data_IF_052504309307
#
_entry.id   IF_052504309307
#
_cell.length_a   1.000
_cell.length_b   1.000
_cell.length_c   1.000
_cell.angle_alpha   90.00
_cell.angle_beta   90.00
_cell.angle_gamma   90.00
#
_symmetry.space_group_name_H-M   'P 1'
#
loop_
_entity.id
_entity.type
_entity.pdbx_description
1 polymer ?
#
# COMPACT_ATOMS: atom_id res chain seq x y z
N UNK A 1 -29.10 18.50 34.38
CA UNK A 1 -28.76 16.93 33.91
C UNK A 1 -29.86 16.80 32.46
N UNK A 2 -30.59 17.17 32.51
CA UNK A 2 -31.70 17.25 30.85
C UNK A 2 -30.94 17.71 29.82
N UNK A 3 -30.31 18.87 29.53
CA UNK A 3 -29.63 19.57 28.79
C UNK A 3 -27.71 18.78 27.96
N UNK A 4 -27.17 18.45 28.64
CA UNK A 4 -26.31 17.27 28.63
C UNK A 4 -26.91 16.18 27.65
N UNK A 5 -28.06 15.89 28.32
CA UNK A 5 -28.45 14.25 27.12
C UNK A 5 -28.74 14.73 25.86
N UNK A 6 -29.08 15.86 25.71
CA UNK A 6 -29.77 16.37 24.81
C UNK A 6 -28.86 16.92 23.58
N UNK A 7 -27.45 17.34 23.83
CA UNK A 7 -26.86 17.48 23.00
C UNK A 7 -25.90 16.19 22.83
N UNK A 8 -24.98 15.55 23.70
CA UNK A 8 -24.84 14.15 23.47
C UNK A 8 -25.61 13.31 21.93
N UNK A 9 -26.84 13.16 22.29
CA UNK A 9 -28.10 12.42 21.83
C UNK A 9 -28.07 13.30 20.10
N UNK A 10 -27.77 14.86 19.78
CA UNK A 10 -27.67 15.78 18.68
C UNK A 10 -26.47 15.19 18.21
N UNK A 11 -25.16 15.24 18.73
CA UNK A 11 -23.70 14.69 18.17
C UNK A 11 -23.77 13.36 17.56
N UNK A 12 -24.40 12.68 18.23
CA UNK A 12 -24.61 11.27 17.67
C UNK A 12 -25.32 11.22 16.76
N UNK A 13 -26.22 11.81 16.24
CA UNK A 13 -26.74 12.20 15.64
C UNK A 13 -26.53 12.57 13.95
N UNK A 14 -25.85 13.33 13.85
CA UNK A 14 -25.37 14.31 13.09
C UNK A 14 -24.29 13.29 12.91
N UNK A 15 -23.28 13.05 13.99
CA UNK A 15 -22.26 11.42 13.02
C UNK A 15 -22.61 10.79 12.49
N UNK A 16 -23.85 9.80 13.23
CA UNK A 16 -24.70 9.06 12.46
C UNK A 16 -25.41 9.66 11.07
N UNK A 17 -25.64 10.87 10.77
CA UNK A 17 -26.69 11.02 9.47
C UNK A 17 -25.01 11.55 8.75
N UNK A 18 -23.78 11.76 9.21
CA UNK A 18 -23.09 12.11 7.84
C UNK A 18 -22.36 10.79 7.85
N UNK A 19 -22.34 9.95 8.05
CA UNK A 19 -21.98 8.48 7.86
C UNK A 19 -23.29 8.17 7.01
N UNK A 20 -24.21 8.24 7.23
CA UNK A 20 -25.17 7.35 6.27
C UNK A 20 -25.67 8.48 5.15
N UNK A 21 -24.89 10.00 4.81
CA UNK A 21 -25.27 10.66 3.79
C UNK A 21 -23.80 10.08 2.60
N UNK A 22 -22.84 9.93 3.37
CA UNK A 22 -21.49 9.07 2.91
C UNK A 22 -21.87 7.80 2.44
N UNK A 23 -22.66 7.49 2.91
CA UNK A 23 -23.19 5.57 2.32
C UNK A 23 -24.48 5.62 0.87
N UNK A 24 -25.30 6.93 1.57
CA UNK A 24 -26.07 7.15 0.27
C UNK A 24 -25.38 7.49 -0.77
N UNK A 25 -24.62 8.39 -0.85
CA UNK A 25 -23.97 8.76 -2.34
C UNK A 25 -23.45 8.05 -2.75
N UNK A 26 -23.09 6.88 -2.24
CA UNK A 26 -21.78 5.71 -3.07
C UNK A 26 -22.36 4.79 -3.30
N UNK A 27 -23.69 4.33 -3.02
CA UNK A 27 -24.85 2.89 -3.07
C UNK A 27 -24.73 2.71 -4.49
N UNK A 28 -25.02 3.73 -5.22
CA UNK A 28 -25.31 4.06 -6.86
C UNK A 28 -24.13 4.12 -7.64
N UNK A 29 -22.38 4.33 -6.84
CA UNK A 29 -21.48 4.07 -8.03
C UNK A 29 -21.65 2.55 -8.13
N UNK A 30 -21.73 1.68 -8.59
CA UNK A 30 -21.39 0.46 -9.01
C UNK A 30 -20.06 0.55 -9.59
N UNK A 31 -19.11 -0.08 -8.78
CA UNK A 31 -18.02 -0.44 -9.42
C UNK A 31 -17.84 -0.88 -11.05
N UNK A 32 -17.78 -0.14 -11.85
CA UNK A 32 -17.84 -0.67 -13.70
C UNK A 32 -16.40 -0.87 -13.53
N UNK A 33 -15.96 -1.62 -12.88
CA UNK A 33 -14.49 -2.52 -13.69
C UNK A 33 -14.44 -3.25 -14.83
N UNK A 34 -14.46 -2.28 -15.93
CA UNK A 34 -14.22 -2.84 -17.41
C UNK A 34 -12.35 -3.61 -16.84
N UNK A 35 -12.48 -4.32 -16.56
CA UNK A 35 -10.92 -5.18 -16.25
C UNK A 35 -10.23 -5.60 -17.39
N UNK A 36 -9.09 -5.26 -17.94
CA UNK A 36 -8.81 -5.99 -18.90
C UNK A 36 -8.02 -6.87 -18.41
N UNK A 37 -8.56 -8.25 -19.16
CA UNK A 37 -7.96 -9.84 -18.10
C UNK A 37 -6.60 -10.26 -18.21
N UNK A 38 -5.79 -8.80 -19.20
CA UNK A 38 -4.60 -9.08 -19.67
C UNK A 38 -3.70 -8.36 -18.74
N UNK A 39 -4.52 -7.78 -17.96
CA UNK A 39 -3.07 -6.49 -17.03
C UNK A 39 -4.04 -6.91 -15.57
N UNK A 40 -2.99 -6.19 -15.20
CA UNK A 40 -3.07 -5.97 -13.20
C UNK A 40 -3.08 -4.96 -12.63
N UNK A 41 -3.62 -4.10 -11.97
CA UNK A 41 -3.38 -3.14 -11.28
C UNK A 41 -2.60 -3.26 -10.09
N UNK A 42 -1.38 -2.70 -9.56
CA UNK A 42 -0.76 -3.48 -8.26
C UNK A 42 -0.64 -1.94 -7.65
N UNK A 43 -1.25 -1.92 -6.46
CA UNK A 43 -0.80 -0.65 -5.36
C UNK A 43 -0.33 -1.41 -4.00
N UNK A 44 0.13 -0.21 -3.75
CA UNK A 44 0.64 0.03 -2.03
C UNK A 44 -0.51 1.10 -1.63
N UNK A 45 -0.69 0.48 0.38
CA UNK A 45 -1.15 1.46 0.74
C UNK A 45 -0.85 1.85 2.40
N UNK A 46 -0.20 2.45 2.93
CA UNK A 46 -0.02 2.82 4.53
C UNK A 46 -1.64 2.78 4.57
N UNK A 47 -1.83 2.09 5.70
CA UNK A 47 -3.08 1.55 6.03
C UNK A 47 -3.60 1.93 7.64
N UNK A 48 -2.48 2.92 7.90
CA UNK A 48 -2.91 3.64 8.75
C UNK A 48 -3.72 2.87 10.13
N UNK A 49 -2.27 2.06 11.33
CA UNK A 49 -2.68 1.35 12.56
C UNK A 49 -4.07 0.45 11.98
N UNK A 50 -3.81 -0.49 10.87
CA UNK A 50 -5.48 -1.07 10.39
C UNK A 50 -5.67 -2.38 11.52
N UNK A 51 -6.78 -2.81 11.99
CA UNK A 51 -7.07 -3.80 12.78
C UNK A 51 -6.91 -2.79 14.28
N UNK A 52 -6.51 -1.69 14.69
CA UNK A 52 -6.72 -1.05 15.82
C UNK A 52 -7.23 0.18 15.85
N UNK A 53 -6.69 1.19 15.06
CA UNK A 53 -7.81 2.73 14.72
C UNK A 53 -9.26 2.29 14.27
N UNK A 54 -10.17 3.09 15.01
CA UNK A 54 -11.33 3.28 13.46
C UNK A 54 -11.08 3.41 12.92
N UNK A 55 -12.23 2.47 12.05
CA UNK A 55 -11.72 2.64 10.55
C UNK A 55 -13.03 1.99 9.45
N UNK A 56 -13.50 2.92 8.60
CA UNK A 56 -14.49 3.02 7.70
C UNK A 56 -13.80 1.46 6.95
N UNK A 57 -14.72 0.42 7.28
CA UNK A 57 -14.01 -0.69 6.24
C UNK A 57 -15.04 -0.53 5.02
N UNK A 58 -16.28 -0.11 4.88
CA UNK A 58 -16.99 -0.13 4.03
C UNK A 58 -16.07 0.65 2.79
N UNK A 59 -15.91 2.31 3.38
CA UNK A 59 -15.12 3.08 2.57
C UNK A 59 -13.84 2.65 1.94
N UNK A 60 -12.90 1.80 3.07
CA UNK A 60 -11.71 1.43 2.86
C UNK A 60 -11.29 -0.21 1.61
N UNK A 61 -12.79 -0.65 2.09
CA UNK A 61 -12.71 -1.69 0.90
C UNK A 61 -12.82 -1.31 -0.61
N UNK A 62 -14.03 0.01 -0.43
CA UNK A 62 -14.23 0.41 -1.77
C UNK A 62 -13.08 1.02 -2.64
N UNK A 63 -11.68 1.62 -2.15
CA UNK A 63 -10.81 2.14 -2.39
C UNK A 63 -9.92 0.98 -2.78
N UNK A 64 -9.82 -0.19 -1.95
CA UNK A 64 -9.10 -1.22 -2.54
C UNK A 64 -9.81 -2.13 -3.50
N UNK A 65 -10.94 -1.97 -3.62
CA UNK A 65 -11.30 -2.73 -4.52
C UNK A 65 -11.76 -2.38 -6.24
N UNK A 66 -10.84 -1.39 -6.61
CA UNK A 66 -10.24 -1.00 -7.84
C UNK A 66 -8.79 -1.64 -8.62
N UNK A 67 -8.53 -2.46 -7.45
CA UNK A 67 -7.09 -2.54 -7.68
C UNK A 67 -7.17 -4.29 -7.39
N UNK A 68 -5.90 -5.10 -8.37
CA UNK A 68 -5.86 -6.46 -8.56
C UNK A 68 -4.96 -7.03 -6.97
N UNK A 69 -4.10 -6.50 -6.48
CA UNK A 69 -3.16 -6.56 -5.69
C UNK A 69 -2.99 -5.41 -4.61
N UNK A 70 -2.71 -5.26 -3.63
CA UNK A 70 -2.49 -4.09 -2.80
C UNK A 70 -1.43 -4.87 -1.58
N UNK A 71 -0.49 -4.10 -1.60
CA UNK A 71 0.58 -4.16 -0.46
C UNK A 71 -0.07 -3.47 0.95
N UNK A 72 0.52 -3.71 1.98
CA UNK A 72 -0.74 -2.94 3.09
C UNK A 72 0.32 -2.63 3.85
N UNK A 73 0.94 -1.29 4.58
CA UNK A 73 1.85 -1.44 5.73
C UNK A 73 0.94 -0.59 7.16
N UNK A 74 1.37 -1.00 8.10
CA UNK A 74 0.80 -0.38 9.51
C UNK A 74 -0.52 -1.33 9.49
N UNK A 75 -0.26 -2.47 9.11
CA UNK A 75 -1.47 -3.49 9.92
C UNK A 75 -0.74 -3.87 11.30
N UNK A 76 -1.48 -3.57 12.06
CA UNK A 76 -1.71 -3.83 13.43
C UNK A 76 -1.82 -5.79 13.99
N UNK A 77 -3.07 -6.08 13.08
CA UNK A 77 -3.17 -7.60 13.32
C UNK A 77 -3.84 -7.98 12.36
N UNK A 78 -3.59 -9.36 12.28
CA UNK A 78 -4.61 -10.38 11.25
C UNK A 78 -6.17 -9.92 10.74
N UNK A 79 -6.90 -9.44 12.00
CA UNK A 79 -8.50 -9.29 11.86
C UNK A 79 -8.82 -7.90 11.22
N UNK A 80 -7.40 -6.83 11.24
CA UNK A 80 -7.87 -6.01 10.38
C UNK A 80 -7.77 -6.49 8.90
N UNK A 81 -6.97 -7.73 8.93
CA UNK A 81 -6.73 -7.96 6.95
C UNK A 81 -8.50 -8.75 7.14
N UNK A 82 -8.40 -9.62 7.65
CA UNK A 82 -9.80 -10.73 7.76
C UNK A 82 -10.65 -9.95 7.03
N UNK A 83 -11.20 -8.79 8.01
CA UNK A 83 -12.56 -7.67 8.00
C UNK A 83 -12.02 -7.07 6.61
N UNK A 84 -10.95 -6.49 6.20
CA UNK A 84 -10.83 -5.68 4.77
C UNK A 84 -11.45 -6.94 4.00
N UNK A 85 -10.66 -7.87 3.60
CA UNK A 85 -11.10 -9.39 2.98
C UNK A 85 -12.81 -9.40 2.98
N UNK A 86 -13.05 -9.86 4.28
CA UNK A 86 -14.84 -9.95 4.20
C UNK A 86 -15.53 -8.77 3.57
N UNK A 87 -15.05 -7.19 3.47
CA UNK A 87 -15.85 -6.32 3.35
C UNK A 87 -15.42 -6.03 1.72
N UNK A 88 -13.93 -6.77 0.55
CA UNK A 88 -14.09 -6.72 -0.07
C UNK A 88 -14.50 -7.80 -0.83
N UNK A 89 -14.94 -9.00 -0.55
CA UNK A 89 -15.97 -9.82 -1.52
C UNK A 89 -17.34 -9.58 -1.16
N UNK A 90 -18.05 -9.15 -0.39
CA UNK A 90 -19.11 -8.37 0.26
C UNK A 90 -19.36 -7.56 -0.94
N UNK A 91 -18.31 -6.59 -1.04
CA UNK A 91 -18.70 -5.72 -2.15
C UNK A 91 -18.06 -6.50 -3.56
N UNK A 92 -16.90 -7.17 -4.13
CA UNK A 92 -17.09 -7.31 -5.31
C UNK A 92 -17.97 -8.40 -5.92
N UNK A 93 -18.70 -9.18 -4.91
CA UNK A 93 -18.66 -10.79 -5.13
C UNK A 93 -17.82 -11.88 -5.54
N UNK A 94 -16.53 -11.15 -5.77
CA UNK A 94 -15.41 -11.74 -6.20
C UNK A 94 -14.88 -12.42 -5.17
N UNK A 95 -14.04 -13.76 -5.12
CA UNK A 95 -13.06 -14.44 -4.08
C UNK A 95 -11.80 -13.72 -4.20
N UNK A 96 -10.96 -13.06 -3.15
CA UNK A 96 -10.12 -12.41 -1.77
C UNK A 96 -9.44 -13.20 -1.21
N UNK A 97 -8.03 -13.00 -1.83
CA UNK A 97 -7.02 -13.83 -0.30
C UNK A 97 -6.25 -12.44 -0.18
N UNK A 98 -4.97 -13.54 1.02
CA UNK A 98 -3.86 -12.59 1.35
C UNK A 98 -3.12 -13.02 1.97
N UNK A 99 -1.63 -12.72 2.31
CA UNK A 99 -0.70 -12.94 2.63
C UNK A 99 -0.40 -11.86 3.64
N UNK A 100 0.05 -12.20 4.91
CA UNK A 100 0.35 -11.53 6.26
C UNK A 100 1.81 -11.86 6.46
N UNK A 101 2.73 -11.39 6.75
CA UNK A 101 4.20 -11.52 7.14
C UNK A 101 4.26 -12.10 8.81
N UNK A 102 4.87 -12.91 9.16
CA UNK A 102 4.84 -14.03 10.01
C UNK A 102 4.92 -13.68 11.38
N UNK A 103 5.99 -12.71 11.27
CA UNK A 103 5.63 -11.86 12.65
C UNK A 103 5.24 -10.23 12.59
N UNK A 104 5.72 -9.23 13.52
CA UNK A 104 5.40 -7.80 13.54
C UNK A 104 6.99 -7.43 13.59
N UNK A 105 7.24 -6.51 12.22
CA UNK A 105 8.28 -5.63 13.08
C UNK A 105 8.51 -4.32 13.57
N UNK A 106 9.36 -3.66 13.48
CA UNK A 106 9.76 -2.01 14.58
C UNK A 106 10.10 -2.00 15.81
N UNK A 107 9.94 -0.74 16.26
CA UNK A 107 10.29 -0.68 17.38
C UNK A 107 9.84 -1.34 18.84
N UNK A 108 10.22 -1.51 20.37
CA UNK A 108 9.50 -1.74 21.06
C UNK A 108 8.27 -1.33 21.68
N UNK A 109 7.74 0.42 21.34
CA UNK A 109 6.55 0.47 21.32
C UNK A 109 5.64 0.62 20.13
N UNK A 110 6.16 0.45 19.06
CA UNK A 110 5.12 0.54 17.43
C UNK A 110 5.87 -1.14 16.64
N UNK A 111 5.20 -1.77 16.51
CA UNK A 111 4.99 -3.09 15.80
C UNK A 111 4.24 -3.17 14.75
N UNK A 112 4.51 -3.46 13.53
CA UNK A 112 3.48 -3.82 12.54
C UNK A 112 3.67 -4.60 11.65
N UNK A 113 2.66 -5.43 11.58
CA UNK A 113 2.69 -6.00 9.76
C UNK A 113 2.40 -5.46 8.66
N UNK A 114 3.17 -6.56 7.69
CA UNK A 114 2.90 -6.30 6.31
C UNK A 114 1.66 -7.45 5.97
N UNK A 115 1.23 -6.61 4.90
CA UNK A 115 0.03 -7.98 4.23
C UNK A 115 0.07 -7.61 2.65
N UNK A 116 -0.04 -8.40 1.84
CA UNK A 116 -0.93 -8.66 0.82
C UNK A 116 -2.06 -8.88 0.51
N UNK A 117 -3.03 -7.90 0.15
CA UNK A 117 -4.43 -8.72 -0.39
C UNK A 117 -4.92 -8.75 -1.53
N UNK A 118 -4.94 -9.39 -2.46
CA UNK A 118 -4.96 -9.71 -3.76
C UNK A 118 -6.49 -10.49 -4.50
N UNK A 119 -6.92 -10.35 -5.40
CA UNK A 119 -8.37 -11.34 -6.30
C UNK A 119 -7.83 -12.72 -6.76
N UNK A 120 -8.27 -13.50 -5.86
CA UNK A 120 -7.68 -14.81 -6.22
C UNK A 120 -7.70 -15.34 -7.91
N UNK A 121 -8.78 -15.01 -8.35
CA UNK A 121 -8.82 -14.86 -9.76
C UNK A 121 -7.91 -14.35 -10.78
N UNK A 122 -7.00 -13.59 -10.42
CA UNK A 122 -5.92 -12.67 -11.24
C UNK A 122 -4.45 -13.42 -10.86
N UNK A 123 -4.36 -14.23 -9.62
CA UNK A 123 -3.16 -14.51 -9.19
C UNK A 123 -3.14 -16.23 -9.44
N UNK A 124 -2.26 -17.05 -10.58
CA UNK A 124 -2.30 -18.64 -10.10
C UNK A 124 -1.02 -19.07 -9.35
N UNK A 125 -0.43 -18.35 -8.69
CA UNK A 125 0.50 -18.31 -7.39
C UNK A 125 0.52 -16.97 -6.70
N UNK A 126 0.25 -17.08 -5.50
CA UNK A 126 0.94 -16.23 -3.91
C UNK A 126 0.95 -17.08 -3.41
N UNK A 127 2.55 -16.73 -3.22
CA UNK A 127 3.60 -17.14 -1.55
C UNK A 127 4.49 -16.30 -0.86
N UNK A 128 4.59 -16.08 0.12
CA UNK A 128 4.91 -15.13 1.17
C UNK A 128 6.79 -15.89 0.61
N UNK A 129 7.46 -14.97 0.87
CA UNK A 129 9.04 -15.24 1.00
C UNK A 129 9.79 -14.53 2.27
N UNK A 130 8.66 -14.05 2.98
CA UNK A 130 9.52 -13.62 4.46
C UNK A 130 10.03 -12.05 4.13
N UNK A 131 10.69 -11.82 5.01
CA UNK A 131 11.24 -10.65 5.92
C UNK A 131 12.65 -10.50 4.72
N UNK A 132 13.63 -9.13 4.21
CA UNK A 132 14.37 -9.16 4.12
C UNK A 132 15.36 -9.65 4.82
N UNK A 133 16.55 -10.05 4.97
CA UNK A 133 17.76 -10.48 5.66
C UNK A 133 18.86 -9.88 5.71
N UNK A 134 18.81 -8.96 6.50
CA UNK A 134 20.26 -7.34 6.77
C UNK A 134 21.28 -8.15 6.38
N UNK A 135 22.46 -7.61 5.65
CA UNK A 135 24.04 -7.92 6.14
C UNK A 135 24.47 -7.86 6.85
N UNK A 136 24.43 -6.29 7.44
CA UNK A 136 24.52 -5.85 8.93
C UNK A 136 23.35 -5.41 9.71
N UNK A 137 23.69 -5.54 10.92
CA UNK A 137 22.71 -5.26 12.26
C UNK A 137 22.23 -3.94 12.02
N UNK A 138 21.12 -3.79 12.39
CA UNK A 138 19.78 -2.27 12.17
C UNK A 138 20.37 -2.00 10.84
N UNK A 139 19.84 -2.34 9.59
CA UNK A 139 19.84 -1.35 8.63
C UNK A 139 18.42 -0.88 8.11
N UNK A 140 17.05 -1.75 9.22
CA UNK A 140 16.23 -1.28 9.11
C UNK A 140 15.21 -1.53 10.56
N UNK A 141 14.70 -0.72 10.57
CA UNK A 141 13.87 -0.50 11.92
C UNK A 141 12.93 -1.49 11.58
N UNK A 142 12.00 -1.66 10.13
CA UNK A 142 11.28 -2.48 9.60
C UNK A 142 11.57 -3.02 8.75
N UNK A 143 12.17 -4.57 8.70
CA UNK A 143 13.01 -4.87 7.48
C UNK A 143 11.52 -5.09 6.48
N UNK A 144 11.86 -4.69 4.97
CA UNK A 144 10.84 -5.53 3.99
C UNK A 144 10.75 -6.29 3.68
N UNK A 145 9.46 -6.70 3.34
CA UNK A 145 8.62 -8.02 3.44
C UNK A 145 8.64 -8.59 1.80
N UNK A 146 8.85 -9.72 1.22
CA UNK A 146 8.37 -9.87 0.01
C UNK A 146 6.94 -11.32 0.14
N UNK A 147 6.51 -11.07 -1.55
CA UNK A 147 6.06 -12.33 -1.95
C UNK A 147 6.18 -12.03 -2.93
N UNK A 148 6.36 -13.11 -3.84
CA UNK A 148 6.25 -13.93 -5.38
C UNK A 148 4.91 -14.03 -5.65
N UNK A 149 4.40 -13.67 -6.96
CA UNK A 149 2.79 -14.05 -7.51
C UNK A 149 3.13 -13.68 -8.79
N UNK A 150 2.46 -14.87 -9.49
CA UNK A 150 2.22 -15.36 -10.57
C UNK A 150 0.76 -14.79 -11.41
N UNK A 151 0.91 -13.89 -12.37
CA UNK A 151 -0.32 -13.39 -12.94
C UNK A 151 -0.54 -13.57 -14.39
N UNK A 152 -1.22 -14.82 -14.93
CA UNK A 152 -0.70 -14.74 -16.33
C UNK A 152 0.22 -15.38 -16.51
N UNK A 153 0.99 -15.04 -17.81
CA UNK A 153 2.47 -15.45 -17.85
C UNK A 153 3.51 -14.46 -16.77
N UNK A 154 2.89 -13.26 -16.52
CA UNK A 154 3.69 -12.18 -15.89
C UNK A 154 3.67 -12.85 -14.37
N UNK A 155 5.39 -13.31 -13.82
CA UNK A 155 5.31 -13.27 -12.85
C UNK A 155 6.63 -12.31 -11.67
N UNK A 156 6.48 -12.17 -10.55
CA UNK A 156 7.78 -11.03 -10.15
C UNK A 156 7.33 -11.27 -8.21
N UNK A 157 8.26 -10.97 -7.87
CA UNK A 157 8.24 -10.46 -6.34
C UNK A 157 8.10 -8.83 -6.71
N UNK A 158 7.18 -9.22 -5.17
CA UNK A 158 6.71 -7.81 -4.74
C UNK A 158 6.94 -7.65 -2.95
N UNK A 159 7.78 -6.89 -2.76
CA UNK A 159 8.51 -6.38 -1.53
C UNK A 159 8.12 -4.67 -1.22
N UNK A 160 7.19 -5.15 0.04
CA UNK A 160 6.59 -3.83 0.50
C UNK A 160 7.56 -3.03 1.38
N UNK A 161 7.48 -2.39 1.82
CA UNK A 161 8.52 -1.27 2.36
C UNK A 161 7.50 -0.03 3.54
N UNK A 162 7.95 0.19 4.89
CA UNK A 162 7.58 0.95 5.60
C UNK A 162 9.03 1.83 6.22
N UNK A 163 9.49 2.55 5.76
CA UNK A 163 10.85 3.26 6.03
C UNK A 163 10.17 3.81 7.78
N UNK A 164 11.55 4.05 8.62
CA UNK A 164 11.09 4.88 9.79
C UNK A 164 11.12 6.60 9.39
N UNK A 165 9.87 6.79 10.19
CA UNK A 165 9.86 8.19 9.89
C UNK A 165 11.02 8.74 11.16
N UNK A 166 11.06 8.22 12.16
CA UNK A 166 12.05 9.04 12.90
C UNK A 166 12.40 10.50 13.44
N UNK A 167 12.80 10.95 14.63
CA UNK A 167 12.59 12.09 14.94
C UNK A 167 14.35 13.01 14.01
N UNK A 168 15.39 11.73 13.16
CA UNK A 168 16.47 12.04 12.38
C UNK A 168 16.25 11.99 11.41
N UNK A 169 16.43 12.46 10.25
CA UNK A 169 16.30 12.38 9.24
C UNK A 169 17.58 11.79 8.57
N UNK A 170 18.79 11.75 9.16
CA UNK A 170 19.91 10.20 8.86
C UNK A 170 19.28 8.93 8.96
N UNK A 171 18.11 8.47 9.82
CA UNK A 171 18.10 7.27 9.92
C UNK A 171 17.05 7.26 8.83
N UNK A 172 16.30 7.93 8.02
CA UNK A 172 15.47 7.73 6.93
C UNK A 172 16.33 7.47 5.64
N UNK A 173 17.84 8.32 5.94
CA UNK A 173 18.32 8.29 4.58
C UNK A 173 19.35 6.86 4.95
N UNK A 174 19.55 6.48 5.81
CA UNK A 174 20.34 5.43 5.91
C UNK A 174 19.52 4.41 5.61
N UNK A 175 18.23 4.02 5.64
CA UNK A 175 17.23 3.16 5.38
C UNK A 175 17.15 3.25 3.64
N UNK A 176 16.74 4.58 3.32
CA UNK A 176 16.85 4.58 1.66
C UNK A 176 18.21 4.28 0.96
N UNK A 177 19.21 4.47 1.85
CA UNK A 177 20.67 4.32 0.79
C UNK A 177 20.54 2.59 0.96
N UNK A 178 19.64 1.65 1.94
CA UNK A 178 20.12 0.39 2.01
C UNK A 178 18.89 -0.26 1.42
N UNK A 179 18.00 0.33 0.34
CA UNK A 179 17.36 -0.32 -0.74
C UNK A 179 17.53 -1.50 -1.44
N UNK A 180 19.10 -1.24 -2.22
CA UNK A 180 20.19 -1.56 -2.90
C UNK A 180 20.16 -3.11 -2.72
N UNK A 181 20.35 -3.53 -0.85
CA UNK A 181 20.81 -4.47 -0.70
C UNK A 181 19.50 -5.25 -0.59
N UNK A 182 18.20 -4.68 -0.34
CA UNK A 182 16.61 -5.33 -0.67
C UNK A 182 16.28 -5.89 -1.45
N UNK A 183 16.33 -5.07 -3.10
CA UNK A 183 16.68 -5.41 -4.18
C UNK A 183 17.09 -6.41 -4.33
N UNK A 184 19.12 -6.36 -4.25
CA UNK A 184 19.61 -7.38 -4.66
C UNK A 184 19.31 -8.81 -3.87
N UNK A 185 19.03 -8.79 -2.01
CA UNK A 185 18.30 -10.48 -1.79
C UNK A 185 17.26 -10.66 -2.15
N UNK A 186 15.92 -9.99 -2.69
CA UNK A 186 14.87 -10.71 -3.35
C UNK A 186 15.25 -11.07 -4.58
N UNK A 187 16.24 -10.55 -5.88
CA UNK A 187 16.56 -11.25 -6.87
C UNK A 187 17.08 -12.23 -6.92
N UNK A 188 18.21 -12.61 -5.84
CA UNK A 188 19.27 -13.56 -5.86
C UNK A 188 18.04 -14.64 -4.90
N UNK A 189 16.90 -14.39 -4.22
CA UNK A 189 16.51 -15.49 -3.65
C UNK A 189 15.31 -16.13 -4.01
N UNK A 190 14.74 -15.60 -5.58
CA UNK A 190 14.10 -16.33 -6.22
C UNK A 190 14.56 -16.57 -7.44
N UNK A 191 15.73 -15.93 -8.17
CA UNK A 191 16.16 -16.13 -9.16
C UNK A 191 14.89 -15.50 -10.53
N UNK A 192 14.89 -13.83 -9.94
CA UNK A 192 13.37 -13.78 -10.93
C UNK A 192 14.15 -12.59 -10.73
N UNK A 193 14.36 -11.37 -12.03
CA UNK A 193 14.16 -10.33 -12.41
C UNK A 193 13.28 -9.03 -12.29
N UNK A 194 12.20 -9.24 -12.02
CA UNK A 194 10.81 -8.63 -11.39
C UNK A 194 10.73 -8.39 -9.94
N UNK A 195 11.71 -7.28 -10.03
CA UNK A 195 11.39 -6.78 -8.24
C UNK A 195 10.65 -5.68 -8.21
N UNK A 196 9.91 -5.45 -7.92
CA UNK A 196 8.92 -4.13 -7.74
C UNK A 196 9.17 -4.07 -5.93
N UNK A 197 9.52 -2.98 -5.50
CA UNK A 197 9.99 -2.33 -4.24
C UNK A 197 8.53 -1.04 -4.31
N UNK A 198 7.53 -1.68 -3.13
CA UNK A 198 6.84 0.11 -2.97
C UNK A 198 6.29 0.15 -1.50
N UNK A 199 5.96 1.49 -1.07
CA UNK A 199 5.54 1.46 0.35
C UNK A 199 5.47 3.02 0.80
N UNK A 200 5.63 3.36 2.14
CA UNK A 200 5.98 4.32 2.58
C UNK A 200 7.33 4.24 3.02
N UNK A 201 8.24 5.25 2.00
CA UNK A 201 9.77 5.35 2.42
C UNK A 201 10.01 6.89 3.79
N UNK A 202 9.22 7.28 3.78
CA UNK A 202 9.27 8.83 4.71
C UNK A 202 10.32 9.57 4.37
N UNK A 203 10.44 9.82 3.16
CA UNK A 203 11.42 10.16 2.06
C UNK A 203 11.00 10.42 0.65
N UNK A 204 11.36 11.47 -0.08
CA UNK A 204 11.24 11.22 -1.35
C UNK A 204 11.54 10.57 -2.36
N UNK A 205 11.35 9.82 -3.19
CA UNK A 205 11.90 9.11 -4.15
C UNK A 205 13.00 9.49 -4.86
N UNK A 206 13.07 11.17 -5.30
CA UNK A 206 14.31 11.39 -6.00
C UNK A 206 15.30 12.14 -5.03
N UNK A 207 14.99 11.62 -3.50
CA UNK A 207 16.48 11.84 -2.64
C UNK A 207 17.60 11.21 -2.88
N UNK A 208 18.91 11.55 -2.72
CA UNK A 208 20.21 11.16 -3.67
C UNK A 208 20.43 9.92 -2.71
N UNK A 209 19.80 9.43 -1.57
CA UNK A 209 19.91 8.12 -0.83
C UNK A 209 19.76 7.18 -1.57
N UNK A 210 18.63 7.08 -2.51
CA UNK A 210 18.04 5.94 -3.25
C UNK A 210 18.86 5.95 -4.06
N UNK A 211 20.60 6.79 -4.45
CA UNK A 211 20.94 6.33 -5.61
C UNK A 211 21.69 5.21 -5.82
N UNK A 212 22.10 4.83 -5.08
CA UNK A 212 23.07 3.04 -5.29
C UNK A 212 22.27 2.12 -5.85
N UNK A 213 20.25 2.24 -5.82
CA UNK A 213 19.56 1.04 -6.54
C UNK A 213 19.83 1.47 -7.74
N UNK A 214 19.49 2.71 -8.34
CA UNK A 214 19.99 3.26 -9.96
C UNK A 214 21.03 2.76 -9.97
N UNK A 215 22.20 3.33 -9.60
CA UNK A 215 23.73 2.85 -10.03
C UNK A 215 24.09 1.95 -10.64
N UNK A 216 23.61 0.61 -9.55
CA UNK A 216 24.00 -0.56 -9.19
C UNK A 216 23.06 -1.22 -10.35
N UNK A 217 21.94 -1.03 -10.38
CA UNK A 217 20.39 -2.26 -10.78
C UNK A 217 19.53 -1.67 -11.77
N UNK A 218 19.66 -0.22 -11.59
CA UNK A 218 19.33 0.57 -12.69
C UNK A 218 17.85 0.75 -12.43
N UNK A 219 17.37 0.78 -10.99
CA UNK A 219 16.55 0.83 -9.84
C UNK A 219 15.69 2.25 -10.44
N UNK A 220 14.55 2.22 -10.63
CA UNK A 220 14.43 3.84 -10.42
C UNK A 220 12.91 3.96 -10.07
N UNK A 221 12.80 5.34 -9.27
CA UNK A 221 11.12 5.25 -8.82
C UNK A 221 9.90 5.27 -9.98
N UNK A 222 8.90 4.90 -10.22
CA UNK A 222 7.59 5.49 -10.90
C UNK A 222 7.66 6.95 -10.69
N UNK A 223 6.81 7.10 -9.60
CA UNK A 223 5.78 8.51 -9.62
C UNK A 223 7.07 9.54 -8.95
N UNK A 224 7.04 11.23 -9.60
CA UNK A 224 7.72 11.80 -9.84
C UNK A 224 6.96 12.51 -8.62
N UNK A 225 7.72 12.94 -7.44
CA UNK A 225 7.65 13.33 -6.13
C UNK A 225 7.28 14.73 -6.00
N UNK A 226 7.83 15.71 -7.11
CA UNK A 226 7.11 17.08 -7.19
C UNK A 226 5.90 17.16 -7.91
N UNK A 227 4.99 16.14 -8.32
CA UNK A 227 3.87 16.23 -9.15
C UNK A 227 2.96 15.30 -8.05
N UNK A 228 3.48 14.09 -7.26
CA UNK A 228 2.49 13.38 -6.81
C UNK A 228 2.43 13.27 -4.92
N UNK A 229 1.80 14.13 -4.38
CA UNK A 229 1.53 14.25 -2.93
C UNK A 229 0.71 12.90 -2.62
N UNK A 230 0.88 12.46 -1.62
CA UNK A 230 1.09 11.02 -0.73
C UNK A 230 -0.05 10.89 0.25
N UNK A 231 0.46 11.59 0.80
CA UNK A 231 0.37 12.45 2.77
C UNK A 231 -0.58 13.15 2.96
N UNK A 232 -1.32 13.11 3.76
CA UNK A 232 -2.42 13.98 4.31
C UNK A 232 -2.28 14.63 5.43
N UNK A 233 -2.62 16.03 5.66
CA UNK A 233 -3.20 17.05 6.76
C UNK A 233 -4.43 16.95 6.75
N UNK A 234 -5.20 17.57 7.96
CA UNK A 234 -6.54 17.89 7.88
C UNK A 234 -7.16 18.43 6.84
N UNK A 235 -6.05 19.50 5.91
CA UNK A 235 -7.04 20.34 5.21
C UNK A 235 -6.57 19.96 3.40
N UNK A 236 -4.99 19.31 3.59
CA UNK A 236 -4.04 18.77 2.02
C UNK A 236 -3.76 18.18 2.43
N UNK A 237 -2.70 17.78 0.94
CA UNK A 237 -1.79 16.73 0.61
C UNK A 237 -0.67 17.77 1.40
N UNK A 238 0.10 16.97 1.81
CA UNK A 238 1.57 17.36 1.63
C UNK A 238 3.25 16.82 1.97
N UNK A 239 3.14 15.78 1.80
CA UNK A 239 4.08 14.83 1.20
C UNK A 239 4.24 13.77 0.26
N UNK A 240 5.31 13.49 -0.91
CA UNK A 240 5.34 12.49 -1.62
C UNK A 240 6.56 11.61 -1.03
N UNK A 241 6.05 10.71 -0.20
CA UNK A 241 6.60 9.44 0.76
C UNK A 241 6.55 8.33 0.36
N UNK A 242 5.14 7.89 -0.58
CA UNK A 242 4.44 6.78 -1.28
C UNK A 242 5.44 6.26 -2.60
N UNK A 243 5.97 5.64 -2.82
CA UNK A 243 6.64 5.06 -4.03
C UNK A 243 6.78 3.93 -4.64
N UNK A 244 6.88 3.46 -5.93
CA UNK A 244 7.40 2.23 -6.30
C UNK A 244 8.85 2.48 -7.09
N UNK A 245 9.47 1.48 -7.03
CA UNK A 245 11.08 1.54 -7.58
C UNK A 245 10.77 0.05 -8.24
N UNK A 246 11.13 0.45 -9.66
CA UNK A 246 11.53 -0.94 -10.81
C UNK A 246 12.80 -0.59 -11.15
N UNK A 247 13.09 -1.69 -11.88
CA UNK A 247 13.99 -1.41 -12.96
C UNK A 247 12.75 -1.35 -14.59
N UNK A 248 13.13 -0.82 -15.15
CA UNK A 248 12.18 -0.48 -16.03
C UNK A 248 13.31 -1.27 -17.15
N UNK A 249 14.20 -1.89 -17.30
CA UNK A 249 14.63 -2.91 -18.42
C UNK A 249 14.35 -4.38 -18.28
N UNK A 250 14.49 -4.97 -16.97
CA UNK A 250 13.78 -6.05 -16.03
C UNK A 250 12.27 -6.07 -16.89
N UNK A 251 11.56 -5.61 -16.09
CA UNK A 251 9.99 -5.26 -16.06
C UNK A 251 9.56 -4.71 -16.81
N UNK A 252 9.68 -5.31 -17.97
CA UNK A 252 8.77 -5.25 -19.32
C UNK A 252 7.33 -4.96 -19.75
N UNK A 253 6.56 -5.69 -18.38
CA UNK A 253 5.21 -5.80 -17.97
C UNK A 253 4.63 -4.51 -17.91
N UNK A 254 5.65 -3.38 -17.46
CA UNK A 254 4.89 -2.23 -16.81
C UNK A 254 4.72 -1.28 -17.90
N UNK A 255 3.24 -1.26 -18.25
CA UNK A 255 2.94 -0.71 -19.41
C UNK A 255 2.89 1.07 -18.97
N UNK A 256 3.10 2.00 -18.58
CA UNK A 256 3.82 3.05 -18.05
C UNK A 256 1.88 3.92 -17.41
N UNK A 257 1.16 3.23 -17.36
CA UNK A 257 -0.28 3.37 -16.32
C UNK A 257 0.48 3.05 -15.34
N UNK A 258 0.57 4.79 -14.09
CA UNK A 258 0.53 4.66 -12.88
C UNK A 258 -0.07 6.08 -11.79
N UNK A 259 -0.17 5.63 -10.95
CA UNK A 259 -0.49 7.29 -10.50
C UNK A 259 -0.87 7.07 -8.70
N UNK A 260 -1.51 8.06 -8.25
CA UNK A 260 -2.07 8.83 -7.15
C UNK A 260 -3.28 8.27 -7.15
N UNK A 261 -4.09 7.39 -6.52
CA UNK A 261 -5.69 7.37 -6.28
C UNK A 261 -6.30 7.93 -5.13
N UNK A 262 -6.72 9.39 -5.70
CA UNK A 262 -7.10 10.41 -5.32
C UNK A 262 -8.64 9.83 -4.39
N UNK A 263 -9.07 9.72 -3.65
CA UNK A 263 -10.30 9.18 -3.47
C UNK A 263 -10.85 10.25 -2.07
N UNK A 264 -9.84 11.61 -2.14
CA UNK A 264 -10.95 12.38 -1.31
C UNK A 264 -11.44 13.52 -2.49
N UNK A 265 -13.07 13.45 -1.89
CA UNK A 265 -14.51 14.48 -2.29
C UNK A 265 -14.39 15.32 -1.60
N UNK A 266 -14.73 16.37 -1.87
CA UNK A 266 -15.20 18.16 -0.72
C UNK A 266 -14.41 18.33 0.12
N UNK A 267 -13.05 18.31 -0.27
CA UNK A 267 -11.97 18.77 0.98
C UNK A 267 -12.35 17.64 1.91
N UNK A 268 -12.89 16.66 2.21
CA UNK A 268 -12.98 15.97 3.50
C UNK A 268 -11.77 15.25 4.08
N UNK A 269 -10.71 15.90 3.99
CA UNK A 269 -9.39 15.36 4.36
C UNK A 269 -9.75 14.73 5.42
N UNK A 270 -9.62 15.53 6.46
CA UNK A 270 -9.89 15.28 8.16
C UNK A 270 -10.73 13.69 8.52
N UNK A 271 -11.60 13.75 7.56
CA UNK A 271 -12.61 12.87 7.96
C UNK A 271 -11.98 11.25 7.70
N UNK A 272 -11.50 11.48 6.14
CA UNK A 272 -10.57 10.25 5.69
C UNK A 272 -9.40 10.19 6.20
N UNK A 273 -8.63 11.08 6.78
CA UNK A 273 -7.26 11.36 7.50
C UNK A 273 -7.97 10.43 8.73
N UNK A 274 -9.26 10.28 9.36
CA UNK A 274 -9.38 9.35 10.80
C UNK A 274 -10.23 8.32 10.62
N UNK A 275 -10.59 8.40 9.36
CA UNK A 275 -11.33 7.08 9.16
C UNK A 275 -10.87 5.60 8.06
N UNK A 276 -10.12 6.66 7.19
CA UNK A 276 -9.43 6.06 6.14
C UNK A 276 -7.75 5.08 6.45
N UNK A 277 -7.18 6.76 6.03
CA UNK A 277 -5.80 6.88 6.01
C UNK A 277 -5.33 8.13 6.14
N UNK A 278 -4.10 8.60 6.49
CA UNK A 278 -3.42 9.85 6.62
C UNK A 278 -2.39 9.62 5.08
N UNK A 279 -2.53 8.48 4.11
CA UNK A 279 -2.13 8.64 3.11
C UNK A 279 -3.03 8.24 2.05
N UNK A 280 -2.71 8.57 0.12
CA UNK A 280 -3.17 7.95 -0.91
C UNK A 280 -2.86 6.77 -1.26
N UNK A 281 -3.79 5.72 -1.86
CA UNK A 281 -3.10 4.99 -2.39
C UNK A 281 -2.39 5.23 -3.57
N UNK A 282 -0.91 4.37 -4.05
CA UNK A 282 -0.35 4.51 -5.54
C UNK A 282 -0.80 3.22 -5.75
N UNK A 283 -0.31 3.51 -7.37
CA UNK A 283 -0.73 2.37 -8.27
C UNK A 283 0.41 2.36 -9.23
N UNK A 284 0.41 0.71 -9.76
CA UNK A 284 0.87 0.50 -11.07
C UNK A 284 0.21 -0.38 -11.64
N UNK A 285 0.55 -0.39 -12.99
CA UNK A 285 -0.01 -1.53 -14.04
C UNK A 285 0.59 -3.05 -14.78
N UNK A 286 0.61 -3.66 -15.28
CA UNK A 286 1.43 -4.41 -15.31
C UNK A 286 0.51 -5.07 -16.49
N UNK A 287 1.05 -5.58 -17.91
CA UNK A 287 0.77 -6.79 -18.85
C UNK A 287 0.51 -7.97 -18.06
N UNK A 288 -0.11 -8.91 -18.52
CA UNK A 288 0.48 -10.66 -18.40
C UNK A 288 -0.21 -11.25 -19.27
N UNK A 289 0.29 -10.53 -20.64
CA UNK A 289 0.22 -11.41 -21.79
C UNK A 289 1.27 -12.66 -21.86
N UNK A 290 2.56 -11.97 -21.82
CA UNK A 290 4.24 -12.23 -21.68
C UNK A 290 4.59 -12.42 -20.56
N UNK A 291 5.52 -13.13 -20.71
CA UNK A 291 6.92 -12.50 -19.74
C UNK A 291 8.12 -12.36 -20.52
N UNK A 292 9.12 -11.64 -20.22
CA UNK A 292 9.65 -10.65 -21.16
C UNK A 292 11.13 -10.45 -20.89
N UNK A 293 11.64 -11.55 -19.59
CA UNK A 293 13.05 -11.48 -19.10
C UNK A 293 13.64 -12.63 -19.08
#
# INVERSE_FOLDING_TARGET
MKNKIIRGLVFVFLVLGIFSCFRKEKINETIDVNRDENRILVASFNAMRLGEKQKDYWIFAQILAKFDLIGLEEVMNEKGVKKTKAYLEKLTKEKWDYIISENSVGSENYREYFAFIYRKSKFSEARGLGFYKEKDENEFMREPYGAYFKAGNFDFVYVIAHSVFGDKEKHRLLEAANYVNVYEYFSKLTDEDDIIIAGDFNTPADNMAFKNMADKYNVKYILNPEENLTTLSDSKLVSSYDNFFINFEKTKEFIGNFGVYNFIKNNNYAIIKKYVSDHLLIFSEYSTLEDLD
#
